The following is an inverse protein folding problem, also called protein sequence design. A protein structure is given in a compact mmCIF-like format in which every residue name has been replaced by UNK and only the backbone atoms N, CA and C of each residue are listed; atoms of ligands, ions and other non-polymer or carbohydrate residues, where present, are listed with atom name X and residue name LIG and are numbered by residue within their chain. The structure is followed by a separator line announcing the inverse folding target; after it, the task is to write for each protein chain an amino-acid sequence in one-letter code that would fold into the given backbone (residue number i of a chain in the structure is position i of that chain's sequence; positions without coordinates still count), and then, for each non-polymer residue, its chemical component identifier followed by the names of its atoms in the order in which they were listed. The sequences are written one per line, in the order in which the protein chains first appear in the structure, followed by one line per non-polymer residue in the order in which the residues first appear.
data_IF_075800109519
#
_entry.id   IF_075800109519
#
_cell.length_a   1.000
_cell.length_b   1.000
_cell.length_c   1.000
_cell.angle_alpha   90.00
_cell.angle_beta   90.00
_cell.angle_gamma   90.00
#
_symmetry.space_group_name_H-M   'P 1'
#
loop_
_entity.id
_entity.type
_entity.pdbx_description
1 polymer ?
#
# COMPACT_ATOMS: atom_id res chain seq x y z
N UNK A 1 -4.44 -7.14 -14.50
CA UNK A 1 -3.67 -7.01 -14.16
C UNK A 1 -3.73 -5.76 -12.91
N UNK A 2 -2.29 -5.85 -11.85
CA UNK A 2 -2.74 -5.62 -10.72
C UNK A 2 -2.55 -4.11 -10.85
N UNK A 3 -1.68 -3.55 -9.95
CA UNK A 3 -1.76 -1.99 -9.91
C UNK A 3 -1.45 -1.55 -11.33
N UNK A 4 -2.09 -0.12 -11.22
CA UNK A 4 -1.71 0.68 -12.68
C UNK A 4 -0.01 0.90 -13.08
N UNK A 5 0.40 0.65 -11.67
CA UNK A 5 2.04 1.11 -12.11
C UNK A 5 2.78 -0.47 -11.33
N UNK A 6 3.39 -1.14 -12.60
CA UNK A 6 3.96 -2.74 -11.94
C UNK A 6 5.02 -2.06 -10.94
N UNK A 7 5.75 -1.28 -11.21
CA UNK A 7 7.14 -0.95 -10.75
C UNK A 7 6.69 -0.09 -9.43
N UNK A 8 7.46 -0.81 -8.21
CA UNK A 8 7.79 -0.30 -6.80
C UNK A 8 8.93 0.92 -6.44
N UNK A 9 8.30 2.07 -5.48
CA UNK A 9 9.15 2.91 -5.57
C UNK A 9 9.99 2.45 -4.00
N UNK A 10 10.82 3.01 -3.81
CA UNK A 10 11.84 2.40 -2.13
C UNK A 10 10.76 2.69 -1.31
N UNK A 11 10.74 2.00 -0.68
CA UNK A 11 10.15 2.39 0.97
C UNK A 11 11.16 2.94 1.48
N UNK A 12 11.13 4.55 1.82
CA UNK A 12 11.86 5.67 2.48
C UNK A 12 11.25 7.10 2.57
N UNK A 13 11.27 7.57 3.55
CA UNK A 13 10.47 8.75 3.82
C UNK A 13 10.62 9.71 2.74
N UNK A 14 11.67 9.66 1.93
CA UNK A 14 12.77 10.53 0.84
C UNK A 14 11.52 10.14 -0.28
N UNK A 15 11.20 8.99 0.06
CA UNK A 15 11.21 8.37 -1.83
C UNK A 15 9.27 8.46 -1.52
N UNK A 16 9.07 8.20 -0.69
CA UNK A 16 7.18 8.87 -0.06
C UNK A 16 6.78 10.23 -0.34
N UNK A 17 7.82 10.98 -0.46
CA UNK A 17 7.67 12.64 -0.40
C UNK A 17 7.59 13.20 -2.06
N UNK A 18 8.55 12.53 -2.25
CA UNK A 18 8.67 12.20 -3.62
C UNK A 18 7.75 11.67 -4.74
N UNK A 19 7.20 10.84 -4.29
CA UNK A 19 6.57 9.97 -5.52
C UNK A 19 4.87 9.46 -4.89
N UNK A 20 4.57 10.10 -3.77
CA UNK A 20 3.21 9.11 -3.43
C UNK A 20 2.36 10.62 -3.78
N UNK A 21 1.67 10.94 -4.00
CA UNK A 21 0.72 12.17 -3.88
C UNK A 21 -0.27 11.58 -2.51
N UNK A 22 -0.61 13.02 -2.37
CA UNK A 22 -1.26 13.62 -1.28
C UNK A 22 -3.09 13.54 -1.54
N UNK A 23 -3.09 12.44 -2.44
CA UNK A 23 -4.85 11.85 -3.14
C UNK A 23 -4.88 10.89 -2.67
N UNK A 24 -6.66 10.73 -2.46
CA UNK A 24 -7.06 9.21 -2.52
C UNK A 24 -7.01 7.79 -3.53
N UNK A 25 -6.69 6.89 -3.06
CA UNK A 25 -6.66 5.74 -4.47
C UNK A 25 -6.35 4.58 -3.06
N UNK A 26 -5.40 3.49 -3.66
CA UNK A 26 -5.10 2.42 -2.94
C UNK A 26 -3.24 2.40 -3.33
N UNK A 27 -3.26 1.95 -2.04
CA UNK A 27 -1.24 1.77 -1.90
C UNK A 27 -0.56 0.39 -1.91
N UNK A 28 -0.04 -0.45 -1.87
CA UNK A 28 0.61 -1.54 -1.53
C UNK A 28 1.80 -1.96 -1.50
N UNK A 29 2.55 -2.47 -0.53
CA UNK A 29 3.79 -2.84 0.50
C UNK A 29 3.82 -3.89 0.31
N UNK A 30 5.42 -3.82 -0.33
CA UNK A 30 6.00 -5.15 -0.76
C UNK A 30 7.17 -5.62 -0.66
N UNK A 31 8.13 -6.28 -0.69
CA UNK A 31 9.20 -6.62 -0.63
C UNK A 31 9.65 -7.80 -1.78
N UNK A 32 11.07 -7.77 -1.74
CA UNK A 32 11.41 -8.51 -3.15
C UNK A 32 10.34 -9.97 -3.26
N UNK A 33 9.81 -10.81 -2.63
CA UNK A 33 9.13 -11.83 -2.72
C UNK A 33 7.55 -11.60 -3.08
N UNK A 34 7.08 -10.70 -1.97
CA UNK A 34 5.82 -11.11 -1.67
C UNK A 34 4.97 -9.46 -1.64
N UNK A 35 3.69 -8.99 -1.89
CA UNK A 35 3.22 -8.19 -1.90
C UNK A 35 2.73 -8.51 -0.06
N UNK A 36 2.96 -7.07 0.84
CA UNK A 36 2.62 -7.46 2.21
C UNK A 36 1.26 -7.03 2.61
N UNK A 37 0.68 -5.93 2.31
CA UNK A 37 -0.67 -5.03 2.33
C UNK A 37 -1.28 -4.11 1.78
N UNK A 38 -2.39 -4.31 0.95
CA UNK A 38 -2.76 -3.44 0.49
C UNK A 38 -4.22 -2.51 0.88
N UNK A 39 -4.05 -1.32 0.70
CA UNK A 39 -5.09 -0.94 1.35
C UNK A 39 -5.62 0.60 0.77
N UNK A 40 -7.26 0.74 0.64
CA UNK A 40 -7.67 2.12 -0.09
C UNK A 40 -7.84 3.08 1.11
N UNK A 41 -7.30 4.37 0.68
CA UNK A 41 -7.17 5.40 1.64
C UNK A 41 -7.89 6.90 0.84
N UNK A 42 -7.89 7.80 1.50
CA UNK A 42 -8.04 9.06 1.20
C UNK A 42 -6.83 10.12 0.95
N UNK A 43 -5.38 9.52 1.59
CA UNK A 43 -4.16 10.46 1.39
C UNK A 43 -3.33 9.58 1.39
N UNK A 44 -3.25 9.08 0.00
CA UNK A 44 -1.74 8.13 -0.12
C UNK A 44 -0.70 8.66 0.56
N UNK A 45 -0.23 9.88 0.54
CA UNK A 45 0.90 9.80 0.99
C UNK A 45 1.13 9.77 2.42
N UNK A 46 0.04 10.43 2.99
CA UNK A 46 -0.27 10.37 4.14
C UNK A 46 0.07 8.64 5.17
N UNK A 47 -1.10 8.09 4.63
CA UNK A 47 -0.81 6.61 4.85
C UNK A 47 0.29 6.34 4.99
N UNK A 48 0.89 6.37 3.90
CA UNK A 48 3.00 5.69 3.78
C UNK A 48 3.35 6.33 4.65
N UNK A 49 3.78 7.35 5.03
CA UNK A 49 4.21 7.89 6.01
C UNK A 49 3.86 7.64 7.21
N UNK A 50 2.95 6.91 7.73
CA UNK A 50 2.36 6.60 8.81
C UNK A 50 2.86 5.52 9.17
N UNK A 51 2.80 4.57 7.85
CA UNK A 51 3.41 2.93 8.16
C UNK A 51 5.36 3.26 7.99
N UNK A 52 5.71 4.42 7.87
CA UNK A 52 7.16 4.53 7.56
C UNK A 52 7.62 4.91 9.46
N UNK A 53 7.03 5.21 9.86
CA UNK A 53 6.88 6.20 11.36
C UNK A 53 6.49 4.78 12.06
N UNK A 54 5.76 4.21 12.11
CA UNK A 54 5.06 3.03 12.93
C UNK A 54 5.89 1.70 12.37
N UNK A 55 6.73 1.72 11.94
CA UNK A 55 6.86 0.19 11.35
C UNK A 55 6.93 -1.16 12.41
N UNK A 56 7.04 -0.56 13.62
CA UNK A 56 7.31 -1.35 14.49
C UNK A 56 6.67 -2.72 15.11
N UNK A 57 5.15 -2.56 14.84
CA UNK A 57 4.68 -3.41 14.84
C UNK A 57 4.97 -4.55 14.00
N UNK A 58 4.98 -4.32 13.25
CA UNK A 58 5.46 -5.59 11.78
C UNK A 58 6.10 -6.51 12.31
N UNK A 59 6.05 -7.77 12.39
CA UNK A 59 7.86 -8.69 12.36
C UNK A 59 8.09 -8.64 11.61
N UNK A 60 9.62 -8.66 11.79
CA UNK A 60 10.39 -8.79 10.99
C UNK A 60 10.69 -9.42 9.42
N UNK A 61 10.16 -10.44 9.44
CA UNK A 61 10.35 -11.10 8.32
C UNK A 61 8.92 -10.61 7.39
N UNK A 62 8.29 -9.01 7.88
CA UNK A 62 7.65 -8.41 7.35
C UNK A 62 8.15 -7.24 6.68
N UNK A 63 9.73 -7.26 6.45
CA UNK A 63 10.23 -6.10 5.67
C UNK A 63 9.93 -5.93 4.48
N UNK A 64 9.33 -4.49 4.64
CA UNK A 64 8.53 -3.65 3.56
C UNK A 64 10.19 -2.73 2.60
N UNK A 65 10.63 -3.11 1.32
CA UNK A 65 11.11 -2.22 0.64
C UNK A 65 10.27 -1.65 -0.21
N UNK A 66 9.11 -1.63 -0.42
CA UNK A 66 8.86 -1.00 -1.64
C UNK A 66 7.25 -0.70 -1.48
N UNK A 67 6.83 0.30 -2.29
CA UNK A 67 5.55 0.88 -2.34
C UNK A 67 4.72 0.98 -3.45
N UNK A 68 3.44 0.85 -3.80
CA UNK A 68 3.14 1.35 -5.11
C UNK A 68 1.72 1.61 -5.11
N UNK A 69 1.12 2.46 -5.82
CA UNK A 69 -0.36 3.31 -5.54
C UNK A 69 -1.14 3.01 -6.81
N UNK A 70 -2.00 3.54 -6.87
CA UNK A 70 -3.11 3.95 -7.80
C UNK A 70 -3.65 4.77 -7.69
N UNK A 71 -3.86 5.85 -7.72
CA UNK A 71 -5.41 7.30 -8.01
C UNK A 71 -7.06 5.99 -8.06
N UNK A 72 -7.72 6.26 -7.47
CA UNK A 72 -8.91 5.69 -7.81
C UNK A 72 -10.05 6.69 -6.59
N UNK A 73 -10.76 7.05 -7.85
CA UNK A 73 -12.32 7.94 -7.20
C UNK A 73 -12.73 6.93 -5.60
N UNK A 74 -13.44 7.93 -4.78
CA UNK A 74 -13.86 7.23 -3.70
C UNK A 74 -14.77 6.24 -4.19
N UNK A 75 -16.05 6.57 -4.66
CA UNK A 75 -17.00 5.31 -5.35
C UNK A 75 -16.22 4.13 -6.00
N UNK A 76 -15.27 4.10 -6.28
CA UNK A 76 -14.48 2.89 -6.84
C UNK A 76 -13.08 2.20 -6.18
N UNK A 77 -12.94 3.17 -4.94
CA UNK A 77 -11.58 2.42 -4.40
C UNK A 77 -11.84 1.54 -3.72
N UNK A 78 -12.94 1.15 -2.56
CA UNK A 78 -13.17 -0.26 -2.14
C UNK A 78 -13.50 -1.21 -3.11
N UNK A 79 -13.95 -1.34 -3.83
CA UNK A 79 -14.11 -2.50 -4.81
C UNK A 79 -12.82 -2.44 -5.85
N UNK A 80 -11.95 -1.78 -6.05
CA UNK A 80 -10.87 -1.83 -6.98
C UNK A 80 -9.51 -2.61 -5.39
N UNK A 81 -9.52 -1.97 -4.36
CA UNK A 81 -9.06 -2.72 -3.24
C UNK A 81 -9.29 -3.85 -3.09
N UNK A 82 -10.65 -4.63 -3.01
CA UNK A 82 -10.96 -5.78 -2.99
C UNK A 82 -10.50 -7.01 -3.89
N UNK A 83 -10.31 -6.29 -4.84
CA UNK A 83 -9.66 -7.12 -6.60
C UNK A 83 -8.22 -7.48 -6.25
N UNK A 84 -7.72 -5.81 -5.96
CA UNK A 84 -6.33 -6.21 -5.75
C UNK A 84 -6.19 -7.01 -4.36
N UNK A 85 -6.78 -7.17 -3.34
CA UNK A 85 -6.37 -8.04 -2.64
C UNK A 85 -6.70 -9.87 -3.22
N UNK A 86 -7.54 -10.12 -3.82
CA UNK A 86 -8.05 -11.32 -4.26
C UNK A 86 -6.93 -11.65 -5.29
N UNK A 87 -6.55 -10.83 -6.16
CA UNK A 87 -5.35 -11.25 -7.02
C UNK A 87 -3.87 -11.37 -6.86
N UNK A 88 -3.18 -10.05 -5.50
CA UNK A 88 -2.29 -10.33 -5.06
C UNK A 88 -2.39 -11.12 -3.78
N UNK A 89 -3.30 -11.06 -2.89
CA UNK A 89 -2.80 -12.13 -1.60
C UNK A 89 -2.05 -11.80 -1.18
N UNK A 90 -1.95 -10.41 -0.36
CA UNK A 90 -0.78 -9.92 0.36
C UNK A 90 -0.60 -10.63 1.63
N UNK A 91 0.74 -11.14 2.36
CA UNK A 91 0.28 -11.60 3.24
C UNK A 91 -0.48 -11.21 4.74
N UNK A 92 -0.36 -9.21 5.03
CA UNK A 92 -0.68 -8.87 6.10
C UNK A 92 -2.48 -8.47 5.24
N UNK A 93 -3.23 -8.97 5.73
CA UNK A 93 -4.83 -8.52 5.17
C UNK A 93 -5.73 -8.16 6.22
N UNK A 94 -6.89 -7.86 6.54
CA UNK A 94 -7.55 -7.87 7.35
C UNK A 94 -7.13 -6.74 8.41
N UNK A 95 -6.08 -5.91 8.69
CA UNK A 95 -6.46 -5.07 9.24
C UNK A 95 -7.50 -4.47 8.66
N UNK A 96 -7.43 -3.64 7.95
CA UNK A 96 -8.84 -2.63 7.35
C UNK A 96 -10.01 -3.44 7.52
N UNK A 97 -10.25 -5.04 7.79
CA UNK A 97 -11.41 -4.70 8.47
C UNK A 97 -11.76 -5.23 9.61
N UNK A 98 -10.95 -4.70 10.15
CA UNK A 98 -11.53 -5.15 11.26
C UNK A 98 -11.90 -4.44 12.33
N UNK A 99 -12.49 -3.97 11.76
CA UNK A 99 -12.86 -3.16 12.50
C UNK A 99 -13.62 -3.27 12.82
#
# INVERSE_FOLDING_TARGET
MPFARPSAYSFTAVSIRQNAPAWGGIYGLSNAHSWIYIQAVDDIRAALLDHWNERSPAPDFLSVTGFTFELCDTGERSRRCSRLIEELRPIVRGRSQRL
#
